data_IF_576052864467
#
_entry.id   IF_576052864467
#
_cell.length_a   1.000
_cell.length_b   1.000
_cell.length_c   1.000
_cell.angle_alpha   90.00
_cell.angle_beta   90.00
_cell.angle_gamma   90.00
#
_symmetry.space_group_name_H-M   'P 1'
#
loop_
_entity.id
_entity.type
_entity.pdbx_description
1 polymer ?
#
# COMPACT_ATOMS: atom_id res chain seq x y z
N UNK A 1 -21.30 22.77 38.26
CA UNK A 1 -21.41 21.38 37.68
C UNK A 1 -21.42 21.12 36.15
N UNK A 2 -21.51 22.41 35.61
CA UNK A 2 -21.20 22.06 33.94
C UNK A 2 -20.34 22.39 33.54
N UNK A 3 -19.06 23.17 34.27
CA UNK A 3 -17.41 23.31 33.83
C UNK A 3 -16.64 22.46 34.19
N UNK A 4 -17.03 21.39 35.06
CA UNK A 4 -16.05 20.26 35.30
C UNK A 4 -16.44 19.10 33.78
N UNK A 5 -17.52 19.16 33.40
CA UNK A 5 -18.26 18.13 32.31
C UNK A 5 -17.50 18.88 30.78
N UNK A 6 -17.62 19.95 30.98
CA UNK A 6 -16.82 20.77 29.70
C UNK A 6 -15.27 20.40 29.39
N UNK A 7 -14.75 20.48 30.45
CA UNK A 7 -13.79 20.52 30.71
C UNK A 7 -12.87 19.16 30.71
N UNK A 8 -13.58 18.21 30.93
CA UNK A 8 -13.31 16.70 31.10
C UNK A 8 -13.59 15.70 29.43
N UNK A 9 -14.97 16.65 28.98
CA UNK A 9 -15.05 16.12 27.38
C UNK A 9 -13.54 17.23 26.50
N UNK A 10 -13.28 17.99 26.70
CA UNK A 10 -12.31 18.75 25.92
C UNK A 10 -10.94 18.09 26.24
N UNK A 11 -10.84 17.31 27.59
CA UNK A 11 -9.52 16.81 27.75
C UNK A 11 -9.58 15.54 26.81
N UNK A 12 -10.57 14.54 27.01
CA UNK A 12 -10.96 13.46 26.36
C UNK A 12 -11.26 13.52 24.71
N UNK A 13 -11.44 14.63 24.55
CA UNK A 13 -11.33 14.65 22.72
C UNK A 13 -10.24 15.12 22.60
N UNK A 14 -9.08 16.21 23.29
CA UNK A 14 -7.78 16.33 22.56
C UNK A 14 -6.83 14.84 22.91
N UNK A 15 -7.40 14.02 23.94
CA UNK A 15 -6.59 12.67 24.55
C UNK A 15 -6.76 12.13 23.09
N UNK A 16 -8.01 12.11 22.57
CA UNK A 16 -8.35 11.10 21.19
C UNK A 16 -7.56 11.44 20.18
N UNK A 17 -7.74 12.96 19.98
CA UNK A 17 -7.18 13.93 18.92
C UNK A 17 -5.46 13.29 19.29
N UNK A 18 -5.21 13.57 20.24
CA UNK A 18 -3.71 13.04 20.27
C UNK A 18 -2.86 11.55 19.74
N UNK A 19 -4.03 10.83 20.39
CA UNK A 19 -4.13 9.70 20.05
C UNK A 19 -4.32 9.43 18.56
N UNK A 20 -5.07 9.45 18.10
CA UNK A 20 -5.33 9.73 16.16
C UNK A 20 -4.37 10.21 15.94
N UNK A 21 -3.67 11.36 16.34
CA UNK A 21 -2.35 11.84 15.75
C UNK A 21 -1.07 11.18 15.90
N UNK A 22 -0.89 10.19 16.94
CA UNK A 22 -0.19 8.82 16.85
C UNK A 22 -0.34 8.02 15.96
N UNK A 23 -1.35 7.73 15.62
CA UNK A 23 -1.69 6.66 14.41
C UNK A 23 -1.63 6.90 13.12
N UNK A 24 -1.86 8.13 13.10
CA UNK A 24 -1.66 8.37 11.50
C UNK A 24 -0.22 8.51 10.73
N UNK A 25 -0.14 7.84 10.21
CA UNK A 25 1.19 7.75 9.19
C UNK A 25 1.20 8.63 8.25
N UNK A 26 2.08 9.21 8.41
CA UNK A 26 2.54 10.34 7.01
C UNK A 26 3.38 9.87 5.27
N UNK A 27 1.95 10.25 4.45
CA UNK A 27 3.23 9.79 3.04
C UNK A 27 3.69 10.90 2.35
N UNK A 28 5.33 11.02 2.14
CA UNK A 28 5.40 11.88 1.34
C UNK A 28 6.30 11.09 0.02
N UNK A 29 6.04 12.01 -0.95
CA UNK A 29 6.28 12.01 -2.05
C UNK A 29 8.43 11.25 -2.18
N UNK A 30 8.41 10.50 -2.97
CA UNK A 30 9.62 10.39 -2.85
C UNK A 30 10.60 10.55 -4.72
N UNK A 31 10.42 12.21 -4.32
CA UNK A 31 10.95 12.70 -6.11
C UNK A 31 12.14 13.18 -5.97
N UNK A 32 12.57 12.77 -7.09
CA UNK A 32 14.01 13.12 -7.26
C UNK A 32 14.83 14.09 -6.42
N UNK A 33 15.89 14.11 -6.28
CA UNK A 33 16.55 15.15 -5.74
C UNK A 33 15.85 15.14 -3.90
N UNK A 34 15.03 14.41 -3.16
CA UNK A 34 14.59 14.52 -1.93
C UNK A 34 15.32 13.35 -0.85
N UNK A 35 14.97 14.13 -0.12
CA UNK A 35 15.56 12.59 0.86
C UNK A 35 14.65 11.56 1.07
N UNK A 36 13.78 11.26 0.78
CA UNK A 36 12.67 10.07 0.65
C UNK A 36 13.12 9.13 -0.81
N UNK A 37 13.79 9.85 -1.57
CA UNK A 37 14.52 9.07 -3.08
C UNK A 37 15.03 7.74 -2.80
N UNK A 38 16.32 8.13 -2.20
CA UNK A 38 17.03 6.81 -1.71
C UNK A 38 16.56 6.35 -0.72
N UNK A 39 15.88 6.98 0.53
CA UNK A 39 14.92 5.59 1.18
C UNK A 39 14.60 4.71 0.33
N UNK A 40 13.29 5.10 0.04
CA UNK A 40 12.21 4.50 -0.88
C UNK A 40 13.08 3.69 -1.86
N UNK A 41 13.77 4.07 -2.63
CA UNK A 41 14.57 3.11 -3.79
C UNK A 41 15.53 2.41 -3.16
N UNK A 42 16.33 2.25 -2.21
CA UNK A 42 16.91 1.49 -1.23
C UNK A 42 16.01 -0.05 -0.65
N UNK A 43 14.85 0.45 0.25
CA UNK A 43 14.05 -0.64 0.35
C UNK A 43 13.25 -1.19 -0.53
N UNK A 44 12.79 -0.32 -2.15
CA UNK A 44 12.21 -0.95 -3.19
C UNK A 44 13.57 -2.17 -3.85
N UNK A 45 14.81 -1.79 -3.70
CA UNK A 45 15.48 -3.04 -4.36
C UNK A 45 16.26 -3.94 -3.40
N UNK A 46 15.62 -3.86 -1.95
CA UNK A 46 16.14 -4.94 -1.14
C UNK A 46 14.73 -5.62 -0.73
N UNK A 47 13.80 -4.83 -0.84
CA UNK A 47 12.15 -5.74 -0.42
C UNK A 47 11.70 -7.08 -1.96
N UNK A 48 11.92 -6.30 -2.91
CA UNK A 48 11.26 -6.48 -3.86
C UNK A 48 12.47 -7.65 -5.29
N UNK A 49 12.18 -8.87 -5.62
CA UNK A 49 13.22 -9.59 -6.37
C UNK A 49 13.32 -8.88 -8.12
N UNK A 50 14.51 -8.99 -8.46
CA UNK A 50 14.44 -8.33 -10.11
C UNK A 50 13.51 -8.98 -10.73
N UNK A 51 12.71 -9.51 -10.97
CA UNK A 51 11.74 -10.07 -11.74
C UNK A 51 10.15 -9.84 -11.50
N UNK A 52 10.56 -9.23 -10.17
CA UNK A 52 9.17 -8.38 -9.60
C UNK A 52 9.39 -6.78 -10.16
N UNK A 53 10.02 -6.40 -10.38
CA UNK A 53 10.37 -5.08 -10.25
C UNK A 53 10.24 -4.23 -11.49
N UNK A 54 9.02 -3.31 -11.46
CA UNK A 54 9.19 -2.27 -12.71
C UNK A 54 10.48 -1.34 -12.64
N UNK A 55 10.92 -0.93 -13.64
CA UNK A 55 12.05 0.39 -14.15
C UNK A 55 11.77 0.95 -13.18
N UNK A 56 13.40 1.62 -12.03
CA UNK A 56 12.55 2.52 -10.82
C UNK A 56 12.39 3.68 -11.73
N UNK A 57 13.22 4.09 -12.63
CA UNK A 57 13.33 5.01 -13.71
C UNK A 57 11.34 5.77 -13.95
N UNK A 58 11.06 4.62 -14.71
CA UNK A 58 10.05 4.84 -14.68
C UNK A 58 8.75 5.06 -14.11
N UNK A 59 8.73 4.59 -12.65
CA UNK A 59 8.17 4.72 -11.80
C UNK A 59 8.26 5.97 -11.23
N UNK A 60 9.69 6.61 -11.10
CA UNK A 60 9.79 8.04 -10.58
C UNK A 60 9.18 9.12 -11.81
N UNK A 61 9.38 8.40 -13.00
CA UNK A 61 8.53 9.70 -14.43
C UNK A 61 7.34 9.85 -14.67
N UNK A 62 6.74 8.31 -13.99
CA UNK A 62 5.06 8.60 -13.68
C UNK A 62 4.40 8.87 -12.62
N UNK A 63 5.42 8.71 -11.32
CA UNK A 63 4.68 10.27 -10.42
C UNK A 63 4.46 11.38 -10.53
N UNK A 64 5.50 11.93 -11.53
CA UNK A 64 5.59 13.31 -11.87
C UNK A 64 3.77 13.30 -13.01
N UNK A 65 3.07 12.44 -13.01
CA UNK A 65 1.61 12.63 -13.84
C UNK A 65 0.77 12.25 -12.75
N UNK A 66 0.87 12.47 -11.20
CA UNK A 66 -0.06 12.48 -10.00
C UNK A 66 -0.89 11.14 -10.16
N UNK A 67 -0.87 10.23 -11.11
CA UNK A 67 -1.57 9.13 -11.18
C UNK A 67 -0.81 7.87 -10.55
N UNK A 68 0.44 7.82 -10.93
CA UNK A 68 1.20 6.49 -9.58
C UNK A 68 1.68 7.69 -8.50
N UNK A 69 1.58 7.18 -7.55
CA UNK A 69 2.03 7.69 -6.29
C UNK A 69 3.31 6.76 -5.67
N UNK A 70 4.33 7.54 -5.55
CA UNK A 70 5.71 6.63 -4.82
C UNK A 70 5.90 7.51 -3.82
N UNK A 71 5.66 6.56 -2.80
CA UNK A 71 5.94 7.65 -1.54
C UNK A 71 6.56 6.94 -0.17
N UNK A 72 6.95 7.53 0.54
CA UNK A 72 8.19 7.09 2.00
C UNK A 72 6.86 7.00 2.65
N UNK A 73 6.37 6.45 3.54
CA UNK A 73 5.60 6.02 4.83
C UNK A 73 6.09 6.21 6.28
N UNK A 74 5.84 7.39 6.98
CA UNK A 74 6.81 8.16 8.61
C UNK A 74 5.44 7.75 9.27
N UNK A 75 6.13 7.42 10.52
CA UNK A 75 5.42 7.40 11.74
C UNK A 75 6.44 8.86 12.82
N UNK A 76 5.50 9.81 12.59
CA UNK A 76 6.31 11.26 13.18
C UNK A 76 7.54 11.50 12.08
N UNK A 77 9.06 11.22 12.72
CA UNK A 77 10.05 11.53 12.49
C UNK A 77 10.48 9.31 11.62
N UNK A 78 10.40 8.71 12.11
CA UNK A 78 10.62 7.71 11.89
C UNK A 78 10.51 7.22 10.58
N UNK A 79 11.17 6.42 9.32
CA UNK A 79 10.51 5.89 8.02
C UNK A 79 10.22 4.66 8.26
N UNK A 80 9.36 4.18 8.14
CA UNK A 80 8.47 2.90 8.36
C UNK A 80 8.36 2.36 7.17
N UNK A 81 8.68 2.63 6.00
CA UNK A 81 8.43 2.05 4.57
C UNK A 81 8.14 2.53 3.61
N UNK A 82 7.62 1.54 2.11
CA UNK A 82 7.26 2.48 1.16
C UNK A 82 5.67 2.14 1.22
N UNK A 83 5.25 2.80 -0.25
CA UNK A 83 4.30 2.48 -0.93
C UNK A 83 4.29 2.97 -2.59
N UNK A 84 3.81 2.72 -3.51
CA UNK A 84 3.62 2.52 -4.70
C UNK A 84 2.06 1.82 -5.04
N UNK A 85 1.31 2.91 -5.57
CA UNK A 85 0.07 2.71 -5.61
C UNK A 85 -0.48 3.21 -6.85
N UNK A 86 -1.19 3.17 -8.15
CA UNK A 86 -2.02 3.76 -9.51
C UNK A 86 -3.05 4.03 -8.75
N UNK A 87 -3.63 5.43 -9.20
CA UNK A 87 -5.24 6.09 -8.83
C UNK A 87 -5.57 5.74 -10.30
N UNK A 88 -7.25 5.52 -10.39
CA UNK A 88 -8.05 5.83 -11.43
C UNK A 88 -9.06 5.69 -11.23
N UNK A 89 -10.38 6.41 -11.81
CA UNK A 89 -11.48 6.83 -11.27
C UNK A 89 -12.10 6.22 -9.98
N UNK A 90 -12.26 5.02 -10.25
CA UNK A 90 -12.73 3.93 -9.33
C UNK A 90 -11.74 2.58 -8.47
N UNK A 91 -10.85 2.79 -8.91
CA UNK A 91 -10.18 2.11 -8.37
C UNK A 91 -8.18 2.14 -7.73
N UNK A 92 -8.02 1.95 -6.59
CA UNK A 92 -6.45 2.49 -6.58
C UNK A 92 -6.25 0.69 -6.90
N UNK A 93 -4.81 0.84 -7.32
CA UNK A 93 -4.07 -0.32 -7.80
C UNK A 93 -2.78 -0.19 -6.86
N UNK A 94 -2.58 -0.81 -5.44
CA UNK A 94 -1.59 -1.26 -4.65
C UNK A 94 -0.28 -2.27 -5.63
N UNK A 95 0.70 -1.55 -6.13
CA UNK A 95 1.11 -2.17 -6.60
C UNK A 95 2.57 -3.07 -6.11
N UNK A 96 2.84 -1.56 -4.80
CA UNK A 96 4.35 -2.41 -4.18
C UNK A 96 3.71 -1.48 -2.67
N UNK A 97 4.10 -2.33 -1.23
CA UNK A 97 4.15 -2.17 -0.50
C UNK A 97 5.24 -2.77 0.20
N UNK A 98 6.26 -2.15 0.99
CA UNK A 98 7.39 -2.50 1.97
C UNK A 98 7.65 -2.01 3.06
N UNK A 99 7.71 -2.63 4.09
CA UNK A 99 7.71 -1.78 5.36
C UNK A 99 9.75 -2.39 5.72
N UNK A 100 9.85 -1.02 6.26
CA UNK A 100 11.79 -1.13 6.90
C UNK A 100 12.04 -2.83 7.46
N UNK A 101 13.20 -3.61 7.39
CA UNK A 101 13.71 -4.76 7.99
C UNK A 101 12.99 -4.59 9.20
N UNK A 102 13.69 -3.88 10.18
CA UNK A 102 14.23 -3.86 11.74
C UNK A 102 12.15 -3.28 12.34
N UNK A 103 11.86 -2.67 11.30
CA UNK A 103 10.05 -2.83 11.88
C UNK A 103 9.38 -3.78 11.09
N UNK A 104 9.17 -4.52 10.81
CA UNK A 104 8.68 -6.02 10.72
C UNK A 104 7.88 -6.33 11.98
N UNK A 105 7.16 -7.03 12.01
CA UNK A 105 6.04 -7.57 12.89
C UNK A 105 5.72 -6.72 14.11
N UNK A 106 5.67 -5.34 14.10
CA UNK A 106 5.16 -4.10 14.65
C UNK A 106 3.84 -3.77 14.05
N UNK A 107 3.02 -4.40 13.25
CA UNK A 107 2.40 -3.70 12.72
C UNK A 107 1.86 -2.91 11.76
N UNK A 108 3.11 -1.86 11.23
CA UNK A 108 3.32 -0.77 10.28
C UNK A 108 2.39 -1.36 8.89
N UNK A 109 2.77 -2.91 8.54
CA UNK A 109 1.90 -2.95 7.31
C UNK A 109 0.62 -3.34 7.75
N UNK A 110 0.09 -3.18 8.62
CA UNK A 110 -1.44 -2.91 8.76
C UNK A 110 -2.09 -1.86 8.85
N UNK A 111 -0.89 -1.06 9.34
CA UNK A 111 -1.49 0.35 9.49
C UNK A 111 -1.00 1.22 7.93
N UNK A 112 -0.31 0.77 7.09
CA UNK A 112 -0.38 1.54 5.45
C UNK A 112 -1.43 1.27 5.03
N UNK A 113 -2.11 -0.31 5.15
CA UNK A 113 -3.13 -0.49 4.32
C UNK A 113 -4.60 0.14 5.17
N UNK A 114 -4.54 0.26 6.46
CA UNK A 114 -5.61 0.61 6.93
C UNK A 114 -5.42 2.39 6.45
N UNK A 115 -4.26 3.13 6.50
CA UNK A 115 -4.02 4.57 5.97
C UNK A 115 -4.79 4.53 4.27
N UNK A 116 -4.92 3.48 3.55
CA UNK A 116 -4.80 3.93 2.28
C UNK A 116 -6.50 3.72 2.14
N UNK A 117 -6.93 2.34 3.00
CA UNK A 117 -8.35 2.40 3.08
C UNK A 117 -9.11 3.75 3.39
N UNK A 118 -8.66 4.39 4.26
CA UNK A 118 -8.94 5.59 5.07
C UNK A 118 -9.19 6.81 3.72
N UNK A 119 -8.01 6.78 3.21
CA UNK A 119 -7.71 7.84 2.44
C UNK A 119 -8.62 7.78 1.14
N UNK A 120 -8.90 6.38 0.34
CA UNK A 120 -10.01 6.00 -0.67
C UNK A 120 -10.89 5.52 -0.62
N UNK A 121 -11.82 5.82 0.72
CA UNK A 121 -12.88 4.83 0.86
C UNK A 121 -14.46 4.71 -0.08
N UNK A 122 -14.21 5.50 -0.56
CA UNK A 122 -15.52 5.30 -2.21
C UNK A 122 -14.84 4.24 -3.34
N UNK A 123 -13.32 4.19 -3.18
CA UNK A 123 -12.89 3.10 -4.33
C UNK A 123 -12.44 1.70 -3.67
N UNK A 124 -12.08 0.92 -4.65
CA UNK A 124 -12.17 -0.35 -4.50
C UNK A 124 -10.10 -0.35 -4.24
N UNK A 125 -9.79 -1.24 -3.41
CA UNK A 125 -8.14 -1.36 -3.22
C UNK A 125 -7.87 -2.51 -3.99
N UNK A 126 -7.27 -2.83 -4.89
CA UNK A 126 -6.88 -3.84 -5.43
C UNK A 126 -5.57 -4.31 -5.26
N UNK A 127 -4.79 -5.46 -5.06
CA UNK A 127 -3.70 -5.35 -5.32
C UNK A 127 -3.53 -7.21 -5.81
N UNK A 128 -2.30 -7.83 -6.43
CA UNK A 128 -2.09 -9.01 -6.61
C UNK A 128 -1.19 -9.82 -5.87
N UNK A 129 -0.89 -10.70 -5.36
CA UNK A 129 0.17 -11.65 -5.21
C UNK A 129 0.25 -12.91 -5.80
N UNK A 130 1.32 -13.34 -5.82
CA UNK A 130 1.44 -14.88 -6.30
C UNK A 130 0.55 -15.74 -5.88
N UNK A 131 -0.09 -17.08 -6.67
CA UNK A 131 -1.04 -17.69 -6.26
C UNK A 131 -0.45 -19.02 -5.08
N UNK A 132 -0.91 -19.39 -4.08
CA UNK A 132 -0.58 -20.56 -3.35
C UNK A 132 -0.23 -21.84 -4.50
N UNK A 133 1.09 -22.19 -4.76
CA UNK A 133 1.20 -23.71 -4.96
C UNK A 133 2.29 -23.80 -4.43
N UNK A 134 2.56 -25.26 -4.06
CA UNK A 134 2.97 -25.77 -3.00
C UNK A 134 3.98 -26.49 -3.23
N UNK A 135 4.64 -26.46 -4.60
CA UNK A 135 5.64 -27.06 -4.89
C UNK A 135 6.83 -25.82 -5.26
N UNK A 136 6.42 -24.61 -5.23
CA UNK A 136 7.29 -23.08 -5.13
C UNK A 136 7.98 -23.23 -3.69
N UNK A 137 9.53 -22.68 -3.94
CA UNK A 137 10.41 -22.70 -3.46
C UNK A 137 9.62 -21.32 -2.14
N UNK A 138 9.54 -20.59 -2.30
CA UNK A 138 8.99 -19.65 -1.38
C UNK A 138 7.38 -20.08 -1.07
N UNK A 139 7.08 -20.81 -1.16
CA UNK A 139 5.23 -20.82 -0.78
C UNK A 139 4.82 -21.12 0.51
N UNK A 140 6.33 -21.03 1.83
CA UNK A 140 6.19 -20.63 3.06
C UNK A 140 5.46 -18.55 3.12
N UNK A 141 6.24 -17.81 2.18
CA UNK A 141 6.07 -16.75 1.99
C UNK A 141 4.54 -16.25 1.39
N UNK A 142 4.49 -17.26 0.58
CA UNK A 142 3.18 -16.78 -0.03
C UNK A 142 1.82 -16.98 0.65
N UNK A 143 1.92 -18.64 1.65
CA UNK A 143 1.34 -18.45 2.51
C UNK A 143 1.02 -17.23 3.77
N UNK A 144 1.94 -16.95 4.03
CA UNK A 144 2.23 -15.53 5.15
C UNK A 144 1.49 -14.33 4.66
N UNK A 145 1.81 -13.78 3.30
CA UNK A 145 1.21 -12.57 2.28
C UNK A 145 -0.06 -12.77 2.46
N UNK A 146 -0.79 -14.07 1.75
CA UNK A 146 -1.93 -14.08 2.02
C UNK A 146 -2.39 -13.92 3.42
N UNK A 147 -2.04 -14.50 4.22
CA UNK A 147 -2.76 -14.61 5.62
C UNK A 147 -2.49 -13.00 6.25
N UNK A 148 -1.57 -12.29 6.11
CA UNK A 148 -1.19 -11.25 6.40
C UNK A 148 -2.59 -10.47 6.15
N UNK A 149 -2.57 -10.63 4.47
CA UNK A 149 -3.95 -9.64 3.87
C UNK A 149 -5.20 -10.50 4.34
N UNK A 150 -5.23 -11.19 4.58
CA UNK A 150 -7.07 -11.89 5.08
C UNK A 150 -6.92 -11.42 6.41
N UNK A 151 -6.00 -11.39 7.55
CA UNK A 151 -6.27 -10.45 8.39
C UNK A 151 -6.33 -9.13 8.50
N UNK A 152 -6.47 -8.65 7.31
CA UNK A 152 -6.50 -7.01 7.30
C UNK A 152 -8.01 -7.37 7.08
N UNK A 153 -8.66 -7.91 6.50
CA UNK A 153 -9.77 -7.50 5.78
C UNK A 153 -10.01 -7.90 4.52
N UNK A 154 -9.00 -8.05 3.88
CA UNK A 154 -8.62 -8.35 2.37
C UNK A 154 -9.26 -9.98 2.02
N UNK A 155 -9.54 -9.80 0.40
CA UNK A 155 -10.39 -10.88 0.05
C UNK A 155 -9.97 -11.60 -1.28
N UNK A 156 -9.89 -12.63 -1.59
CA UNK A 156 -9.52 -13.53 -2.63
C UNK A 156 -10.24 -12.77 -3.90
N UNK A 157 -10.45 -12.46 -4.82
CA UNK A 157 -11.54 -12.34 -6.03
C UNK A 157 -11.18 -13.77 -6.93
N UNK A 158 -10.19 -14.68 -6.76
CA UNK A 158 -10.26 -15.56 -7.79
C UNK A 158 -10.14 -15.00 -9.33
N UNK A 159 -9.71 -13.83 -9.76
CA UNK A 159 -8.93 -13.06 -10.45
C UNK A 159 -7.83 -13.45 -10.75
N UNK A 160 -7.41 -14.08 -11.88
CA UNK A 160 -5.88 -14.44 -12.07
C UNK A 160 -5.47 -13.08 -13.29
N UNK A 161 -4.29 -12.74 -13.03
CA UNK A 161 -3.85 -12.00 -14.05
C UNK A 161 -2.53 -12.85 -14.66
N UNK A 162 -2.39 -12.76 -15.52
CA UNK A 162 -0.95 -13.46 -16.44
C UNK A 162 -0.38 -12.30 -17.30
N UNK A 163 1.02 -12.61 -16.71
CA UNK A 163 1.94 -11.06 -17.73
C UNK A 163 2.93 -12.55 -18.00
N UNK A 164 4.33 -11.51 -18.39
CA UNK A 164 5.60 -11.79 -18.77
C UNK A 164 6.40 -12.55 -17.36
N UNK A 165 6.03 -12.16 -16.32
CA UNK A 165 6.41 -12.48 -14.92
C UNK A 165 5.88 -13.11 -14.31
N UNK A 166 4.40 -13.37 -14.79
CA UNK A 166 4.25 -15.10 -14.20
C UNK A 166 3.01 -15.12 -13.82
N UNK A 167 1.93 -15.70 -12.87
CA UNK A 167 0.96 -15.82 -12.82
C UNK A 167 0.38 -15.22 -11.08
N UNK A 168 -0.53 -14.20 -10.92
CA UNK A 168 -1.22 -13.72 -10.00
C UNK A 168 -2.34 -13.63 -10.16
N UNK A 169 -2.84 -13.56 -8.68
CA UNK A 169 -4.59 -13.60 -8.09
C UNK A 169 -4.77 -12.17 -7.50
N UNK A 170 -5.36 -11.44 -7.79
CA UNK A 170 -6.15 -10.36 -7.38
C UNK A 170 -6.97 -10.52 -6.04
N UNK A 171 -6.62 -9.73 -4.80
CA UNK A 171 -7.18 -9.76 -3.92
C UNK A 171 -7.72 -7.74 -3.93
N UNK A 172 -8.89 -8.17 -3.25
CA UNK A 172 -9.29 -6.80 -2.88
C UNK A 172 -9.80 -6.04 -1.36
N UNK A 173 -9.49 -5.30 -0.79
CA UNK A 173 -9.81 -4.79 0.25
C UNK A 173 -11.94 -4.93 0.48
N UNK A 174 -12.35 -4.51 1.88
CA UNK A 174 -13.59 -4.79 2.13
C UNK A 174 -14.72 -4.17 1.14
N UNK A 175 -14.48 -3.80 -0.16
CA UNK A 175 -15.10 -3.17 -0.79
C UNK A 175 -15.69 -4.06 -1.99
N UNK A 176 -16.75 -3.52 -3.20
CA UNK A 176 -17.07 -4.63 -4.03
C UNK A 176 -16.28 -4.70 -5.20
N UNK A 177 -15.34 -5.66 -5.45
CA UNK A 177 -14.47 -5.85 -6.64
C UNK A 177 -15.29 -5.67 -7.86
N UNK A 178 -14.84 -4.58 -8.42
CA UNK A 178 -15.34 -4.58 -10.24
C UNK A 178 -14.11 -5.41 -10.89
N UNK A 179 -14.04 -6.51 -11.65
CA UNK A 179 -13.40 -6.78 -12.52
C UNK A 179 -12.93 -5.87 -13.48
N UNK A 180 -13.90 -5.29 -14.25
CA UNK A 180 -14.03 -4.20 -15.34
C UNK A 180 -13.02 -2.81 -14.54
N UNK A 181 -13.26 -2.19 -14.05
CA UNK A 181 -12.72 -0.84 -13.85
C UNK A 181 -11.09 -1.32 -13.43
N UNK A 182 -11.08 -2.38 -12.41
CA UNK A 182 -9.75 -2.58 -12.38
C UNK A 182 -8.82 -3.30 -13.61
N UNK A 183 -9.29 -3.92 -14.86
CA UNK A 183 -8.85 -4.54 -15.95
C UNK A 183 -8.64 -3.33 -17.04
N UNK A 184 -9.58 -1.75 -16.79
CA UNK A 184 -9.42 -0.52 -16.93
C UNK A 184 -7.88 0.26 -16.42
N UNK A 185 -7.46 -0.15 -15.38
CA UNK A 185 -7.12 0.38 -14.21
C UNK A 185 -5.75 -0.11 -14.87
N UNK A 186 -5.58 -1.67 -14.94
CA UNK A 186 -4.04 -2.20 -15.46
C UNK A 186 -3.80 -1.58 -17.20
N UNK A 187 -4.61 -1.11 -17.50
CA UNK A 187 -4.84 -1.29 -18.90
C UNK A 187 -4.12 0.82 -18.79
N UNK A 188 -4.35 1.50 -18.27
CA UNK A 188 -4.19 2.97 -17.88
C UNK A 188 -2.82 2.95 -17.53
N UNK A 189 -2.32 1.52 -16.22
CA UNK A 189 -0.83 1.95 -15.74
C UNK A 189 0.09 1.47 -17.10
N UNK A 190 -0.63 0.79 -17.53
CA UNK A 190 0.56 -0.56 -18.24
C UNK A 190 0.82 0.89 -19.63
N UNK A 191 -0.15 1.25 -20.40
CA UNK A 191 0.02 2.84 -21.01
C UNK A 191 1.19 3.79 -20.69
N UNK A 192 1.60 3.88 -19.46
CA UNK A 192 2.17 4.95 -18.66
C UNK A 192 3.92 4.38 -19.00
N UNK A 193 3.76 3.02 -18.89
CA UNK A 193 5.12 2.96 -18.64
C UNK A 193 5.90 2.38 -20.06
N UNK A 194 4.96 2.91 -21.21
CA UNK A 194 5.74 2.58 -22.94
C UNK A 194 5.76 3.99 -23.50
#
# INVERSE_FOLDING_TARGET
>A
MIFKEKYFLIKEVNYNLEKRRILILDEQPARWGSKNYHKVKDLYYSAFPEWERFSWISMVLMSLRKKLQLNAVYDGEVFCGMVCYYISDNTVYLAYLAVEPELRGNGYGSRILHMLEEKYPDQQIVLDIEPLDPDAENYHQRVSRLRFYQKNGWRRTHQMLIDADGEFEALVDQNHFDKKDFAKTLKQMSLGFY
#
